data_IF_244973601393
#
_entry.id   IF_244973601393
#
_cell.length_a   1.000
_cell.length_b   1.000
_cell.length_c   1.000
_cell.angle_alpha   90.00
_cell.angle_beta   90.00
_cell.angle_gamma   90.00
#
_symmetry.space_group_name_H-M   'P 1'
#
loop_
_entity.id
_entity.type
_entity.pdbx_description
1 polymer ?
#
# COMPACT_ATOMS: atom_id res chain seq x y z
N UNK A 1 -3.90 -4.25 -9.01
CA UNK A 1 -5.10 -3.67 -8.42
C UNK A 1 -4.17 -4.07 -6.65
N UNK A 2 -3.54 -3.22 -6.16
CA UNK A 2 -2.95 -2.85 -4.72
C UNK A 2 -3.97 -2.55 -3.86
N UNK A 3 -4.58 -3.91 -2.88
CA UNK A 3 -5.55 -3.04 -1.89
C UNK A 3 -4.35 -2.54 -0.78
N UNK A 4 -4.81 -1.13 -0.96
CA UNK A 4 -4.40 -0.18 0.12
C UNK A 4 -5.56 -0.43 1.01
N UNK A 5 -4.80 -0.54 2.29
CA UNK A 5 -6.16 -0.46 3.32
C UNK A 5 -6.70 0.37 3.85
N UNK A 6 -7.73 0.91 3.34
CA UNK A 6 -8.73 2.35 3.37
C UNK A 6 -9.47 2.32 4.95
N UNK A 7 -9.12 2.42 5.70
CA UNK A 7 -10.57 2.85 6.72
C UNK A 7 -11.11 4.04 6.34
N UNK A 8 -12.15 3.71 5.71
CA UNK A 8 -13.53 4.20 5.32
C UNK A 8 -14.45 4.36 6.87
N UNK A 9 -14.09 5.35 7.29
CA UNK A 9 -15.30 5.69 8.15
C UNK A 9 -16.26 6.90 7.90
N UNK A 10 -17.51 6.68 8.36
CA UNK A 10 -18.66 7.19 7.88
C UNK A 10 -18.80 8.98 8.65
N UNK A 11 -18.48 10.16 8.29
CA UNK A 11 -18.93 11.02 9.13
C UNK A 11 -20.32 11.43 9.52
N UNK A 12 -20.40 11.70 10.59
CA UNK A 12 -21.95 12.10 11.53
C UNK A 12 -22.75 13.35 10.17
N UNK A 13 -22.45 13.79 9.30
CA UNK A 13 -22.57 14.04 8.31
C UNK A 13 -22.98 13.41 7.02
N UNK A 14 -22.81 12.27 7.19
CA UNK A 14 -23.46 11.31 5.63
C UNK A 14 -22.23 11.40 4.99
N UNK A 15 -21.11 12.02 5.02
CA UNK A 15 -19.76 12.05 3.95
C UNK A 15 -19.40 10.86 4.36
N UNK A 16 -18.49 10.24 3.01
CA UNK A 16 -17.34 9.09 3.82
C UNK A 16 -16.22 9.59 3.60
N UNK A 17 -15.68 9.65 4.74
CA UNK A 17 -14.21 9.82 4.85
C UNK A 17 -13.27 8.17 5.12
N UNK A 18 -12.29 8.34 4.19
CA UNK A 18 -10.67 7.88 4.33
C UNK A 18 -9.81 8.18 4.71
N UNK A 19 -9.79 7.29 5.94
CA UNK A 19 -8.18 7.55 6.34
C UNK A 19 -7.07 7.11 5.58
N UNK A 20 -5.92 8.07 4.86
CA UNK A 20 -5.42 7.70 3.77
C UNK A 20 -3.48 8.17 4.62
N UNK A 21 -3.88 7.81 5.84
CA UNK A 21 -2.41 8.51 6.64
C UNK A 21 -1.31 7.23 6.71
N UNK A 22 -1.74 6.24 6.26
CA UNK A 22 -1.25 4.75 6.20
C UNK A 22 -1.15 4.40 5.03
N UNK A 23 -1.44 5.28 3.95
CA UNK A 23 -1.21 4.62 2.42
C UNK A 23 0.06 4.45 2.17
N UNK A 24 0.97 4.64 2.73
CA UNK A 24 2.27 4.60 2.37
C UNK A 24 3.36 3.91 3.24
N UNK A 25 2.37 3.00 4.21
CA UNK A 25 3.07 2.22 5.25
C UNK A 25 3.79 0.84 4.54
N UNK A 26 2.98 0.54 3.54
CA UNK A 26 3.02 -0.66 2.49
C UNK A 26 4.40 -0.70 1.66
N UNK A 27 4.47 0.35 1.24
CA UNK A 27 5.88 1.19 0.72
C UNK A 27 6.99 0.99 1.63
N UNK A 28 6.61 2.24 2.78
CA UNK A 28 8.17 2.31 4.00
C UNK A 28 8.60 0.95 4.21
N UNK A 29 8.30 -0.46 4.15
CA UNK A 29 8.46 -1.22 4.89
C UNK A 29 8.81 -2.24 3.60
N UNK A 30 8.85 -2.41 2.17
CA UNK A 30 8.95 -2.99 0.84
C UNK A 30 9.91 -3.61 1.36
N UNK A 31 11.26 -2.82 1.73
CA UNK A 31 12.55 -3.03 1.32
C UNK A 31 12.79 -4.79 2.24
N UNK A 32 11.91 -4.99 3.23
CA UNK A 32 12.06 -6.30 4.10
C UNK A 32 11.37 -7.80 3.30
N UNK A 33 10.34 -7.81 2.87
CA UNK A 33 9.73 -8.74 2.11
C UNK A 33 10.50 -8.89 0.75
N UNK A 34 11.35 -7.68 0.32
CA UNK A 34 12.02 -8.45 -1.13
C UNK A 34 13.28 -8.57 -0.62
N UNK A 35 13.95 -8.45 0.64
CA UNK A 35 14.88 -9.13 1.01
C UNK A 35 14.95 -10.82 1.29
N UNK A 36 13.70 -11.00 1.78
CA UNK A 36 13.27 -12.27 2.15
C UNK A 36 12.98 -13.62 0.95
N UNK A 37 12.10 -12.35 -0.31
CA UNK A 37 12.06 -13.21 -1.36
C UNK A 37 13.27 -13.14 -1.69
N UNK A 38 14.43 -12.20 -2.08
CA UNK A 38 15.42 -12.80 -2.41
C UNK A 38 16.53 -13.88 -2.57
N UNK A 39 15.86 -13.96 -0.79
CA UNK A 39 16.96 -15.04 -0.47
C UNK A 39 16.53 -16.34 -0.65
N UNK A 40 15.08 -16.20 -1.00
CA UNK A 40 13.54 -17.50 -1.05
C UNK A 40 14.28 -17.78 -2.87
N UNK A 41 14.55 -17.26 -3.67
CA UNK A 41 14.85 -17.44 -5.10
C UNK A 41 13.44 -16.52 -5.71
N UNK A 42 12.21 -16.18 -4.98
CA UNK A 42 10.83 -15.38 -5.84
C UNK A 42 11.44 -14.25 -6.03
N UNK A 43 10.02 -14.05 -7.01
CA UNK A 43 10.40 -12.37 -7.62
C UNK A 43 9.90 -11.74 -5.99
N UNK A 44 10.27 -10.35 -6.10
CA UNK A 44 10.22 -9.30 -4.88
C UNK A 44 9.42 -8.97 -5.13
N UNK A 45 8.79 -8.66 -3.66
CA UNK A 45 7.35 -8.14 -3.51
C UNK A 45 6.98 -6.90 -3.83
N UNK A 46 7.88 -5.93 -3.86
CA UNK A 46 7.58 -4.69 -5.11
C UNK A 46 7.29 -4.56 -6.42
N UNK A 47 7.37 -5.65 -7.01
CA UNK A 47 7.23 -6.43 -8.65
C UNK A 47 5.45 -6.21 -8.20
N UNK A 48 4.65 -6.58 -7.29
CA UNK A 48 3.11 -6.90 -7.20
C UNK A 48 3.08 -5.50 -6.91
N UNK A 49 3.44 -4.58 -6.54
CA UNK A 49 2.77 -3.38 -5.82
C UNK A 49 2.62 -2.65 -6.96
N UNK A 50 1.56 -2.57 -6.96
CA UNK A 50 1.02 -1.48 -8.02
C UNK A 50 1.67 0.18 -8.31
N UNK A 51 2.22 0.67 -9.10
CA UNK A 51 2.98 2.15 -9.00
C UNK A 51 2.39 2.75 -9.48
N UNK A 52 0.57 2.33 -9.96
CA UNK A 52 -0.08 3.87 -10.66
C UNK A 52 -0.81 5.14 -9.90
N UNK A 53 -0.82 4.61 -8.19
CA UNK A 53 -0.88 5.25 -6.83
C UNK A 53 0.47 6.13 -6.40
N UNK A 54 1.45 6.07 -7.32
CA UNK A 54 2.97 6.09 -6.86
C UNK A 54 3.25 8.15 -7.60
N UNK A 55 2.58 7.84 -8.61
CA UNK A 55 2.77 9.68 -9.17
C UNK A 55 1.86 10.65 -8.61
N UNK A 56 2.82 11.88 -8.12
CA UNK A 56 1.67 13.00 -7.85
C UNK A 56 1.06 13.38 -9.45
N UNK A 57 0.18 13.37 -8.98
CA UNK A 57 -1.11 14.72 -9.95
C UNK A 57 -0.73 15.80 -9.81
#
# INVERSE_FOLDING_TARGET
>A
MSTVLWENYLLNNGEVASDESDKWALFKHVDKPDKLASVAGLEPFSSLLDQTDIQPR
#
